data_IF_411388424977
#
_entry.id   IF_411388424977
#
_cell.length_a   1.000
_cell.length_b   1.000
_cell.length_c   1.000
_cell.angle_alpha   90.00
_cell.angle_beta   90.00
_cell.angle_gamma   90.00
#
_symmetry.space_group_name_H-M   'P 1'
#
loop_
_entity.id
_entity.type
_entity.pdbx_description
1 polymer ?
#
# COMPACT_ATOMS: atom_id res chain seq x y z
N UNK A 1 31.01 -14.94 10.02
CA UNK A 1 30.10 -16.28 10.04
C UNK A 1 29.41 -15.98 8.62
N UNK A 2 28.79 -17.32 8.11
CA UNK A 2 28.36 -17.64 7.19
C UNK A 2 27.10 -16.64 6.20
N UNK A 3 26.46 -16.26 7.34
CA UNK A 3 25.20 -15.02 7.13
C UNK A 3 25.98 -13.39 6.86
N UNK A 4 27.06 -13.07 7.73
CA UNK A 4 28.14 -12.06 7.44
C UNK A 4 28.40 -11.97 5.80
N UNK A 5 29.01 -13.29 5.04
CA UNK A 5 29.14 -13.62 3.87
C UNK A 5 28.22 -13.22 2.88
N UNK A 6 27.28 -14.08 2.86
CA UNK A 6 25.75 -13.77 2.51
C UNK A 6 25.17 -12.67 2.35
N UNK A 7 25.46 -11.86 3.21
CA UNK A 7 24.78 -10.30 3.48
C UNK A 7 25.85 -9.32 2.39
N UNK A 8 27.26 -9.93 2.81
CA UNK A 8 27.95 -8.67 1.74
C UNK A 8 27.79 -9.15 0.15
N UNK A 9 27.58 -10.43 -0.22
CA UNK A 9 27.30 -10.67 -1.31
C UNK A 9 26.39 -10.28 -2.10
N UNK A 10 25.07 -10.67 -1.69
CA UNK A 10 23.62 -9.74 -1.74
C UNK A 10 24.04 -8.46 -1.62
N UNK A 11 24.78 -7.58 -1.07
CA UNK A 11 24.87 -6.19 -0.89
C UNK A 11 25.84 -5.58 -2.05
N UNK A 12 26.70 -6.38 -2.44
CA UNK A 12 27.87 -5.82 -3.78
C UNK A 12 26.64 -6.17 -5.00
N UNK A 13 25.81 -7.54 -5.20
CA UNK A 13 25.63 -7.19 -6.35
C UNK A 13 24.18 -6.26 -6.29
N UNK A 14 23.22 -5.97 -5.22
CA UNK A 14 22.29 -5.01 -5.64
C UNK A 14 23.04 -3.77 -5.83
N UNK A 15 24.22 -3.40 -4.79
CA UNK A 15 25.12 -2.15 -5.32
C UNK A 15 25.37 -2.31 -6.91
N UNK A 16 25.64 -3.33 -7.36
CA UNK A 16 26.25 -3.32 -8.89
C UNK A 16 24.98 -3.14 -9.52
N UNK A 17 23.95 -3.50 -9.23
CA UNK A 17 22.91 -3.68 -10.07
C UNK A 17 21.61 -2.24 -9.46
N UNK A 18 21.94 -1.49 -8.90
CA UNK A 18 21.38 -0.76 -8.19
C UNK A 18 20.51 0.40 -9.19
N UNK A 19 20.78 0.59 -9.93
CA UNK A 19 19.99 1.73 -11.07
C UNK A 19 18.89 0.48 -12.06
N UNK A 20 19.27 -0.41 -12.14
CA UNK A 20 18.17 -1.25 -12.75
C UNK A 20 17.08 -1.82 -12.15
N UNK A 21 17.47 -1.87 -10.88
CA UNK A 21 16.68 -2.17 -10.10
C UNK A 21 15.49 -1.19 -9.37
N UNK A 22 16.40 -0.20 -8.26
CA UNK A 22 15.90 0.80 -8.09
C UNK A 22 14.94 1.57 -9.01
N UNK A 23 15.11 2.19 -10.02
CA UNK A 23 14.91 3.11 -10.70
C UNK A 23 13.16 2.44 -11.55
N UNK A 24 13.38 1.56 -11.77
CA UNK A 24 11.78 0.44 -12.24
C UNK A 24 10.95 0.67 -11.45
N UNK A 25 11.13 0.30 -9.84
CA UNK A 25 10.36 0.14 -8.91
C UNK A 25 10.23 1.03 -8.30
N UNK A 26 11.17 2.34 -8.68
CA UNK A 26 10.71 3.55 -8.09
C UNK A 26 9.48 4.38 -8.93
N UNK A 27 9.95 4.24 -10.03
CA UNK A 27 8.56 4.67 -11.10
C UNK A 27 7.40 4.18 -11.02
N UNK A 28 7.36 2.67 -11.09
CA UNK A 28 6.15 1.49 -10.74
C UNK A 28 5.24 2.28 -9.53
N UNK A 29 5.87 2.31 -8.34
CA UNK A 29 5.75 2.79 -7.19
C UNK A 29 4.93 4.23 -7.21
N UNK A 30 5.18 4.84 -7.81
CA UNK A 30 5.10 6.24 -7.82
C UNK A 30 3.96 6.31 -8.89
N UNK A 31 3.76 5.25 -9.82
CA UNK A 31 3.00 5.10 -11.09
C UNK A 31 1.61 4.66 -10.38
N UNK A 32 1.78 3.86 -9.05
CA UNK A 32 0.61 2.86 -8.24
C UNK A 32 -0.17 4.43 -6.76
N UNK A 33 1.12 4.59 -6.46
CA UNK A 33 0.52 6.11 -5.67
C UNK A 33 -0.31 7.24 -6.46
N UNK A 34 -0.02 7.69 -7.54
CA UNK A 34 -0.86 8.57 -8.59
C UNK A 34 -2.37 7.48 -8.66
N UNK A 35 -2.51 6.35 -8.80
CA UNK A 35 -3.49 6.02 -9.11
C UNK A 35 -4.55 5.20 -7.37
N UNK A 36 -3.90 5.66 -6.48
CA UNK A 36 -3.93 5.46 -5.51
C UNK A 36 -4.82 6.42 -5.23
N UNK A 37 -4.03 7.71 -5.28
CA UNK A 37 -4.66 9.46 -4.84
C UNK A 37 -5.88 9.36 -5.64
N UNK A 38 -5.80 9.05 -7.14
CA UNK A 38 -7.57 9.08 -7.96
C UNK A 38 -8.74 8.60 -7.26
N UNK A 39 -8.01 7.25 -6.86
CA UNK A 39 -9.03 6.22 -6.37
C UNK A 39 -9.52 7.04 -4.82
N UNK A 40 -9.02 7.61 -3.94
CA UNK A 40 -9.29 8.03 -2.51
C UNK A 40 -9.94 9.20 -2.87
N UNK A 41 -9.58 10.54 -4.19
CA UNK A 41 -10.73 11.27 -4.67
C UNK A 41 -11.89 10.98 -4.87
N UNK A 42 -12.31 9.70 -5.77
CA UNK A 42 -13.50 9.46 -6.03
C UNK A 42 -13.91 8.61 -5.04
N UNK A 43 -13.32 7.78 -4.07
CA UNK A 43 -13.85 7.52 -2.71
C UNK A 43 -14.44 8.39 -2.04
N UNK A 44 -14.12 9.42 -1.65
CA UNK A 44 -14.58 10.71 -1.07
C UNK A 44 -15.95 11.18 -1.74
N UNK A 45 -15.98 11.54 -2.53
CA UNK A 45 -17.29 11.46 -3.39
C UNK A 45 -18.07 10.71 -2.74
N UNK A 46 -17.92 9.03 -3.04
CA UNK A 46 -19.00 8.49 -2.39
C UNK A 46 -19.55 8.89 -0.95
N UNK A 47 -18.51 8.91 -0.27
CA UNK A 47 -18.57 9.32 0.88
C UNK A 47 -19.68 10.00 0.85
N UNK A 48 -19.69 11.48 0.60
CA UNK A 48 -20.14 12.95 0.58
C UNK A 48 -21.49 11.98 0.35
N UNK A 49 -21.83 11.68 -1.06
CA UNK A 49 -22.64 11.27 -1.56
C UNK A 49 -23.47 10.15 -1.27
N UNK A 50 -22.99 9.68 0.16
CA UNK A 50 -23.91 8.65 0.91
C UNK A 50 -24.48 9.28 2.17
N UNK A 51 -23.81 10.36 2.70
CA UNK A 51 -23.70 11.34 4.16
C UNK A 51 -25.37 12.22 3.48
N UNK A 52 -25.37 12.67 2.14
CA UNK A 52 -26.08 13.45 1.45
C UNK A 52 -27.49 12.78 1.78
N UNK A 53 -27.57 11.62 1.04
CA UNK A 53 -28.93 10.65 0.71
C UNK A 53 -29.19 9.89 2.45
N UNK A 54 -28.20 9.74 3.09
CA UNK A 54 -28.68 9.69 4.51
C UNK A 54 -29.09 10.88 5.35
N UNK A 55 -29.08 12.04 4.80
CA UNK A 55 -29.71 13.14 5.09
C UNK A 55 -31.09 13.29 4.65
N UNK A 56 -31.05 13.11 3.56
CA UNK A 56 -32.23 13.14 2.49
C UNK A 56 -33.01 11.94 3.11
N UNK A 57 -33.00 11.02 3.59
CA UNK A 57 -33.35 10.06 4.27
C UNK A 57 -33.87 10.11 5.46
N UNK A 58 -32.93 10.71 6.31
CA UNK A 58 -33.84 10.92 7.82
C UNK A 58 -35.01 12.56 7.58
N UNK A 59 -34.52 13.57 6.65
CA UNK A 59 -35.39 14.79 6.61
C UNK A 59 -36.93 13.80 6.13
N UNK A 60 -36.83 13.11 5.16
CA UNK A 60 -38.00 12.55 4.53
C UNK A 60 -38.64 11.93 5.78
N UNK A 61 -37.99 10.90 6.65
CA UNK A 61 -38.64 10.34 7.69
C UNK A 61 -39.22 11.37 8.56
N UNK A 62 -38.88 12.78 9.00
CA UNK A 62 -39.11 13.92 10.00
C UNK A 62 -40.27 14.45 9.17
N UNK A 63 -40.72 14.59 7.97
CA UNK A 63 -41.44 15.64 7.08
C UNK A 63 -42.67 14.82 7.13
N UNK A 64 -42.51 13.01 6.76
CA UNK A 64 -43.61 11.94 7.17
C UNK A 64 -44.56 12.11 8.59
N UNK A 65 -43.68 12.20 9.81
CA UNK A 65 -44.16 12.41 10.74
C UNK A 65 -44.15 13.36 11.05
N UNK A 66 -44.41 14.40 11.25
CA UNK A 66 -44.55 15.65 10.74
C UNK A 66 -46.35 15.85 10.04
N UNK A 67 -46.52 14.91 9.30
CA UNK A 67 -47.72 14.70 8.19
C UNK A 67 -47.98 15.56 7.24
N UNK A 68 -46.98 15.95 6.44
CA UNK A 68 -46.38 16.83 5.92
C UNK A 68 -46.40 16.07 4.19
N UNK A 69 -46.54 14.74 4.27
CA UNK A 69 -46.46 14.16 3.02
C UNK A 69 -47.38 12.72 2.99
N UNK A 70 -48.19 12.31 2.18
CA UNK A 70 -48.27 10.64 1.98
C UNK A 70 -48.22 9.86 2.29
N UNK A 71 -48.25 8.73 2.53
CA UNK A 71 -47.55 7.26 2.59
C UNK A 71 -47.24 6.79 1.78
N UNK A 72 -47.62 6.85 0.16
CA UNK A 72 -47.51 6.48 -0.98
C UNK A 72 -46.25 7.29 -1.27
N UNK A 73 -46.06 8.21 -1.21
CA UNK A 73 -45.30 9.61 -1.46
C UNK A 73 -43.59 9.06 -0.68
N UNK A 74 -44.25 9.01 0.60
CA UNK A 74 -43.25 8.55 1.46
C UNK A 74 -42.38 7.14 1.24
N UNK A 75 -43.20 6.42 0.71
CA UNK A 75 -42.82 5.01 0.20
C UNK A 75 -41.97 4.81 -1.25
N UNK A 76 -42.26 5.83 -2.17
CA UNK A 76 -41.81 5.68 -3.22
C UNK A 76 -40.36 6.48 -3.17
N UNK A 77 -40.30 6.92 -2.44
CA UNK A 77 -39.18 7.91 -1.94
C UNK A 77 -38.38 7.05 -1.14
N UNK A 78 -38.58 6.97 -0.39
CA UNK A 78 -37.94 5.87 1.21
C UNK A 78 -37.01 5.23 0.02
N UNK A 79 -38.02 4.37 -1.20
CA UNK A 79 -37.42 3.12 -1.63
C UNK A 79 -36.41 3.91 -2.38
N UNK A 80 -36.33 4.62 -3.27
CA UNK A 80 -35.36 5.24 -4.07
C UNK A 80 -34.03 5.73 -3.43
N UNK A 81 -34.19 6.20 -2.28
CA UNK A 81 -32.59 6.56 -1.66
C UNK A 81 -32.15 5.39 -1.10
N UNK A 82 -33.00 4.37 -0.42
CA UNK A 82 -32.50 2.95 0.05
C UNK A 82 -31.77 2.40 -1.34
N UNK A 83 -32.19 2.40 -2.33
CA UNK A 83 -31.70 1.11 -3.30
C UNK A 83 -30.19 2.56 -3.90
N UNK A 84 -30.07 3.85 -4.11
CA UNK A 84 -29.13 4.61 -4.15
C UNK A 84 -28.07 4.47 -3.03
N UNK A 85 -28.65 4.45 -1.53
CA UNK A 85 -27.33 4.39 -0.78
C UNK A 85 -26.82 2.47 -0.68
N UNK A 86 -27.88 1.51 -1.51
CA UNK A 86 -27.05 0.46 -1.52
C UNK A 86 -26.06 0.49 -2.73
N UNK A 87 -26.64 0.77 -3.35
CA UNK A 87 -25.85 1.26 -4.77
C UNK A 87 -24.59 2.03 -4.76
N UNK A 88 -24.11 2.99 -3.91
CA UNK A 88 -23.29 3.50 -3.12
C UNK A 88 -22.14 2.52 -2.24
N UNK A 89 -23.27 1.92 -1.58
CA UNK A 89 -22.13 1.26 -0.36
C UNK A 89 -21.13 0.13 -1.03
N UNK A 90 -22.13 -0.43 -2.23
CA UNK A 90 -21.76 -1.52 -3.06
C UNK A 90 -20.11 -0.95 -3.92
N UNK A 91 -20.62 -0.03 -4.38
CA UNK A 91 -19.48 0.99 -5.09
C UNK A 91 -18.15 1.10 -4.34
N UNK A 92 -18.51 1.88 -3.25
CA UNK A 92 -17.80 1.90 -2.09
C UNK A 92 -16.49 0.55 -1.79
N UNK A 93 -17.59 -0.64 -1.71
CA UNK A 93 -16.73 -1.66 -1.32
C UNK A 93 -15.79 -2.31 -2.12
N UNK A 94 -16.21 -1.78 -3.62
CA UNK A 94 -15.01 -2.16 -4.65
C UNK A 94 -13.89 -1.49 -4.49
N UNK A 95 -14.00 -0.18 -4.23
CA UNK A 95 -12.12 0.41 -3.98
C UNK A 95 -11.86 0.05 -2.83
N UNK A 96 -10.63 -0.85 -3.53
CA UNK A 96 -9.98 -1.22 -2.20
C UNK A 96 -8.41 -0.02 -2.08
N UNK A 97 -8.43 0.09 -0.76
CA UNK A 97 -7.14 0.64 -0.64
C UNK A 97 -6.04 -0.46 -0.39
N UNK A 98 -4.82 -0.51 -1.26
CA UNK A 98 -3.77 -0.51 -0.74
C UNK A 98 -3.09 0.58 0.32
N UNK A 99 -2.91 0.51 1.61
CA UNK A 99 -2.65 0.86 2.53
C UNK A 99 -0.99 1.02 2.45
N UNK A 100 -0.37 0.53 1.94
CA UNK A 100 1.09 0.29 1.74
C UNK A 100 2.09 0.94 0.79
N UNK A 101 1.65 1.44 -0.35
CA UNK A 101 2.16 1.83 -1.87
C UNK A 101 3.50 3.14 -0.83
N UNK A 102 2.33 4.48 -0.02
CA UNK A 102 3.09 5.36 0.33
C UNK A 102 4.99 4.79 1.50
N UNK A 103 4.74 4.14 1.95
CA UNK A 103 5.54 3.16 3.15
C UNK A 103 6.28 2.56 2.39
N UNK A 104 6.03 1.92 1.01
CA UNK A 104 6.74 1.06 0.31
C UNK A 104 8.22 2.33 -0.76
N UNK A 105 6.88 3.47 -1.04
CA UNK A 105 8.13 4.25 -1.83
C UNK A 105 9.36 4.96 -1.14
N UNK A 106 8.40 5.17 0.15
CA UNK A 106 9.55 5.51 1.07
C UNK A 106 10.84 4.97 1.49
N UNK A 107 10.79 3.94 1.43
CA UNK A 107 11.36 3.14 2.31
C UNK A 107 12.42 2.40 0.89
N UNK A 108 11.77 2.66 -0.31
CA UNK A 108 12.53 2.31 -1.46
C UNK A 108 13.46 3.25 -1.58
N UNK A 109 13.14 4.66 -1.71
CA UNK A 109 13.95 5.61 -1.88
C UNK A 109 15.16 5.91 -0.73
N UNK A 110 14.74 5.62 0.72
CA UNK A 110 15.81 5.30 1.56
C UNK A 110 16.66 4.74 1.23
N UNK A 111 16.36 3.38 0.81
CA UNK A 111 17.55 2.38 0.24
C UNK A 111 18.29 2.78 -1.10
N UNK A 112 17.59 3.24 -2.10
CA UNK A 112 18.13 3.78 -3.29
C UNK A 112 19.21 4.79 -3.01
N UNK A 113 18.88 5.53 -1.81
CA UNK A 113 19.67 6.62 -1.10
C UNK A 113 21.18 6.32 -0.51
N UNK A 114 21.00 5.17 0.21
CA UNK A 114 21.60 5.00 1.06
C UNK A 114 22.90 4.23 0.22
N UNK A 115 22.37 3.34 -0.86
CA UNK A 115 23.25 2.68 -1.77
C UNK A 115 23.78 3.66 -2.98
N UNK A 116 23.42 4.72 -2.69
CA UNK A 116 23.77 5.84 -3.70
C UNK A 116 24.89 6.56 -2.71
N UNK A 117 24.90 6.28 -1.87
CA UNK A 117 25.89 7.49 -1.19
C UNK A 117 26.95 6.29 -0.55
N UNK A 118 26.66 4.99 -0.57
CA UNK A 118 27.62 4.06 0.42
C UNK A 118 28.66 3.22 -0.99
N UNK A 119 29.75 2.86 -0.68
CA UNK A 119 31.02 2.21 -1.52
C UNK A 119 30.16 1.03 -1.31
N UNK A 120 30.99 -0.37 -2.25
CA UNK A 120 31.15 -1.45 -2.09
C UNK A 120 31.76 -2.00 -1.31
N UNK A 121 30.59 -3.05 -0.01
CA UNK A 121 31.36 -3.25 1.43
C UNK A 121 32.59 -4.48 1.26
N UNK A 122 33.51 -4.80 1.72
CA UNK A 122 34.56 -5.30 1.64
C UNK A 122 35.06 -6.16 2.92
N UNK A 123 34.19 -5.88 4.27
CA UNK A 123 34.09 -6.78 5.43
C UNK A 123 32.19 -6.55 5.61
N UNK A 124 31.53 -7.17 6.91
CA UNK A 124 29.94 -7.22 7.02
C UNK A 124 30.41 -5.74 7.85
N UNK A 125 29.78 -4.60 7.91
CA UNK A 125 28.80 -3.79 8.51
C UNK A 125 27.65 -4.04 9.30
N UNK A 126 27.52 -4.07 10.42
CA UNK A 126 26.73 -4.00 11.18
C UNK A 126 25.34 -3.09 11.01
N UNK A 127 25.78 -2.09 11.23
CA UNK A 127 24.95 -0.78 10.78
C UNK A 127 24.22 -0.74 9.72
N UNK A 128 24.95 -0.84 8.34
CA UNK A 128 24.09 -0.94 7.18
C UNK A 128 23.54 -2.20 7.01
N UNK A 129 23.79 -3.09 7.52
CA UNK A 129 22.82 -4.73 7.63
C UNK A 129 21.66 -4.11 8.56
N UNK A 130 21.95 -3.29 9.75
CA UNK A 130 20.40 -3.02 10.58
C UNK A 130 19.77 -2.15 10.08
N UNK A 131 20.31 -1.58 9.34
CA UNK A 131 19.30 -0.20 8.47
C UNK A 131 18.73 -0.61 7.31
N UNK A 132 19.34 -1.61 6.43
CA UNK A 132 18.65 -2.42 5.34
C UNK A 132 17.38 -3.69 5.71
N UNK A 133 18.17 -4.49 6.56
CA UNK A 133 17.36 -5.84 6.47
C UNK A 133 16.42 -5.56 7.55
N UNK A 134 15.36 -6.04 7.27
CA UNK A 134 14.01 -6.15 8.42
C UNK A 134 13.73 -7.46 8.50
N UNK A 135 14.21 -8.74 8.19
CA UNK A 135 14.17 -9.68 8.58
C UNK A 135 15.44 -10.70 7.82
N UNK A 136 15.15 -11.92 7.89
CA UNK A 136 16.25 -13.02 7.70
C UNK A 136 15.49 -14.14 7.78
N UNK A 137 15.69 -14.95 6.73
CA UNK A 137 15.39 -16.79 7.13
C UNK A 137 16.37 -17.30 6.01
N UNK A 138 16.90 -18.42 7.40
CA UNK A 138 18.08 -19.07 7.53
C UNK A 138 17.40 -20.00 6.74
N UNK A 139 17.05 -20.42 5.57
CA UNK A 139 16.77 -22.23 5.23
C UNK A 139 18.09 -23.79 5.07
N UNK A 140 17.64 -24.66 4.46
CA UNK A 140 18.94 -25.60 5.06
C UNK A 140 19.41 -25.23 3.43
N UNK A 141 19.06 -24.41 2.13
CA UNK A 141 19.75 -24.15 0.85
C UNK A 141 19.81 -22.94 0.25
N UNK A 142 19.24 -21.86 1.32
CA UNK A 142 19.61 -20.64 1.21
C UNK A 142 19.17 -19.69 2.38
N UNK A 143 19.85 -18.66 2.37
CA UNK A 143 19.62 -17.50 2.84
C UNK A 143 18.43 -16.41 2.27
N UNK A 144 17.36 -15.98 2.82
CA UNK A 144 16.57 -15.34 2.53
C UNK A 144 16.98 -13.64 3.13
N UNK A 145 16.96 -12.75 2.72
CA UNK A 145 16.80 -11.03 3.44
C UNK A 145 15.77 -10.10 3.05
N UNK A 146 14.54 -10.16 3.46
CA UNK A 146 13.56 -9.38 3.52
C UNK A 146 14.24 -7.82 3.90
N UNK A 147 14.47 -7.02 2.87
CA UNK A 147 14.57 -5.54 2.85
C UNK A 147 13.63 -4.62 3.71
N UNK A 148 14.14 -3.40 3.98
CA UNK A 148 12.92 -2.60 4.85
C UNK A 148 11.98 -1.99 4.06
N UNK A 149 11.95 -2.24 2.59
CA UNK A 149 10.66 -2.12 1.68
C UNK A 149 10.07 -3.41 1.19
N UNK A 150 10.42 -4.11 1.41
CA UNK A 150 9.62 -5.53 1.70
C UNK A 150 10.37 -6.20 0.59
N UNK A 151 11.48 -5.84 -0.28
CA UNK A 151 12.24 -6.71 -1.06
C UNK A 151 12.72 -7.61 -0.92
N UNK A 152 12.34 -8.94 -1.33
CA UNK A 152 13.19 -10.73 -0.83
C UNK A 152 14.68 -10.55 -2.07
N UNK A 153 15.57 -10.77 -1.34
CA UNK A 153 16.44 -11.11 -1.88
C UNK A 153 17.50 -12.53 -1.31
N UNK A 154 17.75 -13.31 -2.12
CA UNK A 154 17.94 -15.01 -1.80
C UNK A 154 19.71 -14.78 -2.11
N UNK A 155 20.18 -15.50 -0.91
CA UNK A 155 21.74 -15.98 -1.28
C UNK A 155 21.92 -17.39 -1.27
N UNK A 156 22.22 -18.43 -2.18
CA UNK A 156 22.81 -19.92 -1.84
C UNK A 156 23.65 -20.15 -0.97
N UNK A 157 23.05 -21.03 0.20
CA UNK A 157 23.97 -21.27 0.93
C UNK A 157 25.64 -22.05 0.11
N UNK A 158 26.89 -21.99 0.94
CA UNK A 158 28.17 -22.29 0.57
C UNK A 158 28.15 -23.61 1.12
N UNK A 159 27.71 -24.76 1.21
CA UNK A 159 28.19 -25.76 0.94
C UNK A 159 29.63 -26.10 1.62
N UNK A 160 29.93 -26.48 2.76
CA UNK A 160 31.38 -26.45 3.35
C UNK A 160 32.08 -27.46 2.89
#
# INVERSE_FOLDING_TARGET
TELCRAFLHMYNKLQANRARIFRPMVDSLLQLKSQQEHQNTARESIYAEIQRLAKQNHNLERIHAQGYIEDTQYIERKTLIEQQLVEKRVQLSRTSISKNVGLTLESTRQLEKMMASSPPLIYFDEHTFTEMVKEVLVGTTAIEFELINGMKLSEERMEK
#
